data_IF_351229318779
#
_entry.id   IF_351229318779
#
_cell.length_a   1.000
_cell.length_b   1.000
_cell.length_c   1.000
_cell.angle_alpha   90.00
_cell.angle_beta   90.00
_cell.angle_gamma   90.00
#
_symmetry.space_group_name_H-M   'P 1'
#
loop_
_entity.id
_entity.type
_entity.pdbx_description
1 polymer ?
#
# COMPACT_ATOMS: atom_id res chain seq x y z
N UNK A 1 -20.00 25.13 -5.34
CA UNK A 1 -18.71 24.27 -5.43
C UNK A 1 -18.58 23.11 -5.73
N UNK A 2 -17.85 23.13 -7.17
CA UNK A 2 -17.88 21.79 -7.57
C UNK A 2 -16.59 21.36 -7.12
N UNK A 3 -17.24 20.31 -6.42
CA UNK A 3 -15.96 19.29 -5.87
C UNK A 3 -15.01 18.82 -6.99
N UNK A 4 -13.22 19.27 -6.99
CA UNK A 4 -12.82 18.65 -7.80
C UNK A 4 -13.02 17.33 -7.81
N UNK A 5 -12.94 16.93 -8.65
CA UNK A 5 -13.28 15.10 -9.10
C UNK A 5 -12.23 14.83 -9.16
N UNK A 6 -12.26 13.63 -7.78
CA UNK A 6 -10.79 12.44 -8.08
C UNK A 6 -10.63 11.62 -9.53
N UNK A 7 -9.44 12.45 -9.74
CA UNK A 7 -8.27 11.95 -11.15
C UNK A 7 -7.63 10.46 -10.88
N UNK A 8 -7.85 9.20 -10.90
CA UNK A 8 -7.42 8.15 -10.69
C UNK A 8 -5.90 7.90 -11.27
N UNK A 9 -6.02 8.87 -12.82
CA UNK A 9 -4.75 8.77 -13.82
C UNK A 9 -3.66 9.79 -12.88
N UNK A 10 -4.40 10.71 -12.66
CA UNK A 10 -3.38 11.57 -11.69
C UNK A 10 -2.68 11.31 -10.56
N UNK A 11 -3.74 10.10 -9.95
CA UNK A 11 -2.96 9.90 -8.43
C UNK A 11 -2.08 8.88 -8.29
N UNK A 12 -2.28 7.96 -9.81
CA UNK A 12 -1.59 6.90 -9.70
C UNK A 12 0.06 7.20 -10.20
N UNK A 13 0.16 8.53 -10.89
CA UNK A 13 1.40 8.64 -11.37
C UNK A 13 2.20 9.80 -10.29
N UNK A 14 0.73 10.21 -9.31
CA UNK A 14 1.54 10.32 -7.97
C UNK A 14 2.59 9.56 -7.23
N UNK A 15 1.58 8.29 -7.25
CA UNK A 15 2.09 7.47 -6.32
C UNK A 15 3.40 6.78 -7.03
N UNK A 16 3.67 6.33 -8.65
CA UNK A 16 4.26 5.95 -9.53
C UNK A 16 5.64 7.03 -8.91
N UNK A 17 6.05 8.36 -8.91
CA UNK A 17 6.70 8.76 -8.49
C UNK A 17 7.03 9.57 -7.56
N UNK A 18 6.34 8.88 -6.14
CA UNK A 18 6.93 8.89 -4.95
C UNK A 18 7.79 7.92 -4.67
N UNK A 19 7.12 6.75 -5.59
CA UNK A 19 8.19 5.16 -5.43
C UNK A 19 9.95 5.94 -5.87
N UNK A 20 9.62 6.31 -6.69
CA UNK A 20 11.10 6.59 -7.66
C UNK A 20 11.59 7.93 -6.76
N UNK A 21 11.22 8.91 -6.20
CA UNK A 21 11.41 9.56 -5.43
C UNK A 21 11.99 8.93 -3.73
N UNK A 22 11.35 8.02 -3.52
CA UNK A 22 11.84 6.99 -2.37
C UNK A 22 13.02 6.16 -2.70
N UNK A 23 13.70 6.03 -3.90
CA UNK A 23 14.75 4.96 -4.23
C UNK A 23 13.92 3.18 -4.58
N UNK A 24 12.95 3.00 -5.28
CA UNK A 24 12.27 1.71 -5.16
C UNK A 24 13.34 1.26 -6.59
N UNK A 25 13.69 1.93 -7.19
CA UNK A 25 14.00 1.23 -8.42
C UNK A 25 15.38 0.55 -8.44
N UNK A 26 16.40 1.37 -7.61
CA UNK A 26 17.61 1.11 -7.13
C UNK A 26 17.43 0.10 -5.94
N UNK A 27 16.61 -0.08 -5.02
CA UNK A 27 16.51 -1.44 -4.36
C UNK A 27 15.73 -2.61 -5.39
N UNK A 28 15.04 -2.24 -6.05
CA UNK A 28 15.03 -3.08 -7.19
C UNK A 28 15.78 -3.57 -8.08
N UNK A 29 16.81 -3.26 -7.98
CA UNK A 29 18.12 -3.60 -9.07
C UNK A 29 17.80 -3.14 -10.46
N UNK A 30 16.55 -2.19 -10.65
CA UNK A 30 16.31 -1.59 -11.89
C UNK A 30 17.01 -0.10 -12.17
N UNK A 31 16.91 0.26 -13.82
CA UNK A 31 16.91 1.95 -13.87
C UNK A 31 15.42 2.30 -13.99
N UNK A 32 15.43 3.30 -13.37
CA UNK A 32 14.29 4.21 -13.18
C UNK A 32 13.43 3.91 -14.38
N UNK A 33 13.70 4.15 -16.02
CA UNK A 33 12.80 3.90 -17.09
C UNK A 33 12.44 2.27 -16.91
N UNK A 34 13.07 1.41 -16.62
CA UNK A 34 12.49 -0.13 -16.89
C UNK A 34 11.45 -0.32 -15.32
N UNK A 35 11.93 0.07 -14.27
CA UNK A 35 10.83 0.19 -13.09
C UNK A 35 9.84 1.42 -13.44
N UNK A 36 9.58 2.29 -14.26
CA UNK A 36 7.98 2.81 -14.52
C UNK A 36 7.69 1.92 -15.69
N UNK A 37 8.13 1.55 -17.00
CA UNK A 37 8.17 1.05 -18.03
C UNK A 37 7.15 -0.80 -16.94
N UNK A 38 7.49 -1.08 -15.92
CA UNK A 38 6.73 -2.66 -15.58
C UNK A 38 5.33 -2.10 -14.69
N UNK A 39 5.62 -0.17 -14.39
CA UNK A 39 4.08 -0.19 -13.55
C UNK A 39 3.55 0.31 -14.54
N UNK A 40 3.59 0.92 -15.63
CA UNK A 40 2.78 1.19 -16.86
C UNK A 40 1.41 0.89 -17.64
N UNK A 41 1.25 -0.50 -17.33
CA UNK A 41 0.52 -1.31 -17.47
C UNK A 41 -0.69 -1.24 -16.45
N UNK A 42 -0.49 -0.67 -15.07
CA UNK A 42 -1.20 -0.73 -14.37
C UNK A 42 -2.19 0.79 -14.32
N UNK A 43 -1.35 1.48 -14.62
CA UNK A 43 -2.37 2.75 -14.80
C UNK A 43 -3.68 2.95 -15.66
N UNK A 44 -3.61 2.51 -16.81
CA UNK A 44 -5.20 1.13 -17.30
C UNK A 44 -5.84 1.02 -16.22
N UNK A 45 -5.67 -0.23 -15.31
CA UNK A 45 -6.78 -0.84 -14.08
C UNK A 45 -6.35 0.53 -13.21
N UNK A 46 -5.79 1.45 -12.49
CA UNK A 46 -5.81 2.53 -11.80
C UNK A 46 -6.82 3.38 -12.14
N UNK A 47 -7.27 3.65 -13.49
CA UNK A 47 -7.97 4.59 -13.85
C UNK A 47 -9.82 3.86 -14.39
N UNK A 48 -10.01 2.56 -14.70
CA UNK A 48 -10.64 1.83 -15.27
C UNK A 48 -11.77 1.72 -13.33
N UNK A 49 -10.84 1.57 -12.16
CA UNK A 49 -11.48 0.61 -11.22
C UNK A 49 -11.45 2.02 -9.83
N UNK A 50 -10.32 2.88 -10.02
CA UNK A 50 -10.39 3.67 -8.97
C UNK A 50 -11.15 4.98 -9.86
N UNK A 51 -11.54 5.35 -10.63
CA UNK A 51 -12.45 6.72 -11.34
C UNK A 51 -13.52 6.60 -10.20
N UNK A 52 -14.32 5.64 -9.61
CA UNK A 52 -15.36 5.96 -9.05
C UNK A 52 -15.23 5.86 -7.55
N UNK A 53 -14.16 5.70 -6.87
CA UNK A 53 -13.92 5.66 -5.85
C UNK A 53 -14.01 6.97 -4.96
N UNK A 54 -13.87 6.88 -4.04
CA UNK A 54 -14.32 8.32 -2.75
C UNK A 54 -12.11 8.82 -3.16
N UNK A 55 -12.14 10.66 -2.99
CA UNK A 55 -10.97 10.76 -2.68
C UNK A 55 -10.20 10.00 -1.96
N UNK A 56 -9.10 9.73 -1.28
CA UNK A 56 -8.11 9.09 -0.24
C UNK A 56 -8.65 10.58 0.89
N UNK A 57 -8.10 10.08 1.91
CA UNK A 57 -8.40 10.39 3.23
C UNK A 57 -7.15 9.80 4.16
N UNK A 58 -7.15 9.92 5.44
CA UNK A 58 -6.02 9.62 6.70
C UNK A 58 -6.27 8.32 6.84
N UNK A 59 -7.84 7.91 6.40
CA UNK A 59 -8.97 6.75 6.70
C UNK A 59 -8.46 5.66 5.80
N UNK A 60 -8.62 6.22 4.31
CA UNK A 60 -8.76 5.48 3.20
C UNK A 60 -8.27 5.73 1.98
N UNK A 61 -7.83 4.88 1.30
CA UNK A 61 -7.17 5.12 -0.23
C UNK A 61 -8.34 4.87 -1.14
N UNK A 62 -8.51 5.25 -2.24
CA UNK A 62 -9.66 4.69 -3.09
C UNK A 62 -8.47 3.50 -4.15
N UNK A 63 -7.14 3.63 -4.12
CA UNK A 63 -6.21 2.43 -4.07
C UNK A 63 -4.91 2.64 -3.89
N UNK A 64 -4.12 1.62 -4.03
CA UNK A 64 -2.59 1.60 -2.95
C UNK A 64 -2.00 1.01 -4.35
N UNK A 65 -1.05 1.23 -4.97
CA UNK A 65 0.20 0.68 -5.88
C UNK A 65 0.60 -0.05 -4.68
N UNK A 66 0.99 -1.07 -5.03
CA UNK A 66 2.03 -2.29 -4.52
C UNK A 66 3.30 -2.85 -5.00
N UNK A 67 4.43 -2.58 -4.44
CA UNK A 67 5.61 -3.22 -4.80
C UNK A 67 5.78 -4.86 -3.58
N UNK A 68 5.74 -6.00 -4.48
CA UNK A 68 5.95 -7.34 -3.88
C UNK A 68 7.04 -6.87 -3.46
N UNK A 69 7.51 -8.10 -2.46
CA UNK A 69 9.34 -8.56 -1.61
C UNK A 69 9.95 -9.20 -2.83
N UNK A 70 9.27 -9.95 -3.77
CA UNK A 70 10.26 -10.36 -4.98
C UNK A 70 11.02 -9.40 -5.72
N UNK A 71 10.58 -7.77 -5.98
CA UNK A 71 10.80 -6.79 -6.63
C UNK A 71 11.39 -6.36 -5.07
N UNK A 72 11.16 -5.65 -4.54
CA UNK A 72 11.62 -5.11 -3.22
C UNK A 72 11.42 -5.65 -2.01
N UNK A 73 12.27 -6.36 -1.12
CA UNK A 73 12.06 -7.17 0.11
C UNK A 73 11.56 -6.34 1.02
N UNK A 74 10.45 -6.26 1.98
CA UNK A 74 9.90 -5.64 2.78
C UNK A 74 10.96 -5.09 3.69
N UNK A 75 11.78 -6.02 4.49
CA UNK A 75 12.99 -5.24 5.64
C UNK A 75 13.89 -3.75 4.60
N UNK A 76 14.14 -4.08 3.48
CA UNK A 76 14.17 -2.79 2.27
C UNK A 76 13.49 -1.37 2.25
N UNK A 77 11.86 -2.00 2.24
CA UNK A 77 10.97 -0.90 1.69
C UNK A 77 10.32 -0.44 3.28
N UNK A 78 10.68 -1.18 4.28
CA UNK A 78 9.98 -0.29 5.53
C UNK A 78 10.55 0.57 5.75
N UNK A 79 12.16 0.60 6.08
CA UNK A 79 13.03 1.99 5.90
C UNK A 79 12.67 3.39 5.11
N UNK A 80 11.75 3.22 3.74
CA UNK A 80 11.22 4.49 3.00
C UNK A 80 10.14 4.60 3.52
N UNK A 81 9.35 4.22 4.66
CA UNK A 81 8.59 4.57 5.24
C UNK A 81 8.66 5.61 6.57
N UNK A 82 7.81 6.79 6.74
CA UNK A 82 8.19 7.42 8.22
C UNK A 82 6.78 7.72 8.80
N UNK A 83 6.68 7.87 10.17
CA UNK A 83 5.66 9.17 10.77
C UNK A 83 5.40 10.00 10.18
N UNK A 84 4.07 10.52 9.86
CA UNK A 84 3.99 11.80 9.04
C UNK A 84 4.58 13.09 10.16
N UNK A 85 4.88 13.85 9.49
CA UNK A 85 6.09 14.66 9.97
C UNK A 85 7.53 14.42 11.04
N UNK A 86 7.54 13.28 11.25
CA UNK A 86 8.81 13.03 10.96
C UNK A 86 9.99 12.81 10.10
N UNK A 87 11.36 12.44 10.38
CA UNK A 87 11.95 12.01 9.91
C UNK A 87 13.14 10.78 9.88
N UNK A 88 12.31 9.87 11.42
CA UNK A 88 12.80 8.46 12.02
C UNK A 88 12.24 7.64 10.69
N UNK A 89 12.96 7.31 10.42
CA UNK A 89 12.64 5.68 9.39
C UNK A 89 11.74 4.89 9.96
N UNK A 90 10.96 4.10 9.13
CA UNK A 90 10.43 3.33 9.68
C UNK A 90 11.09 1.83 10.18
N UNK A 91 10.86 1.08 11.00
CA UNK A 91 11.98 -0.08 11.12
C UNK A 91 10.95 -1.03 11.48
N UNK A 92 11.53 -2.62 10.95
CA UNK A 92 10.47 -3.76 11.23
C UNK A 92 11.70 -4.61 12.46
N UNK A 93 10.81 -4.82 13.41
CA UNK A 93 11.15 -5.42 14.40
C UNK A 93 11.47 -6.91 14.84
N UNK A 94 11.07 -7.37 13.36
CA UNK A 94 11.22 -9.05 13.01
C UNK A 94 12.26 -9.44 12.20
N UNK A 95 12.68 -10.79 12.56
CA UNK A 95 13.08 -11.59 11.90
C UNK A 95 13.55 -11.18 10.39
N UNK A 96 14.36 -11.24 9.55
CA UNK A 96 13.69 -11.58 8.11
C UNK A 96 13.52 -12.50 7.74
N UNK A 97 13.83 -13.77 8.34
CA UNK A 97 13.10 -15.17 8.30
C UNK A 97 11.83 -15.21 8.62
N UNK A 98 11.54 -14.65 9.29
CA UNK A 98 10.18 -14.49 10.23
C UNK A 98 9.00 -13.78 9.05
N UNK A 99 9.27 -11.96 8.86
CA UNK A 99 8.64 -11.60 7.57
C UNK A 99 8.75 -12.09 6.18
N UNK A 100 9.03 -13.06 6.03
CA UNK A 100 9.42 -14.31 4.85
C UNK A 100 8.16 -15.29 5.05
N UNK A 101 8.00 -15.89 6.73
CA UNK A 101 6.74 -16.30 6.74
C UNK A 101 5.58 -16.19 7.28
N UNK A 102 5.12 -15.04 6.78
CA UNK A 102 3.80 -13.97 6.87
C UNK A 102 3.40 -14.22 5.14
N UNK A 103 3.23 -15.43 5.35
CA UNK A 103 2.40 -15.77 4.57
C UNK A 103 0.75 -15.28 3.95
N UNK A 104 0.41 -14.75 3.15
CA UNK A 104 -0.96 -14.03 2.83
C UNK A 104 -1.80 -15.78 3.27
N UNK A 105 -3.37 -15.29 4.12
CA UNK A 105 -3.96 -16.57 4.76
C UNK A 105 -4.69 -17.40 2.73
N UNK A 106 -4.23 -17.96 2.42
CA UNK A 106 -4.69 -19.27 1.42
C UNK A 106 -5.77 -18.29 0.48
N UNK A 107 -6.74 -18.01 1.18
CA UNK A 107 -7.64 -17.33 0.36
C UNK A 107 -7.65 -15.44 -0.40
N UNK A 108 -6.63 -15.24 -0.28
CA UNK A 108 -6.10 -13.77 -1.09
C UNK A 108 -5.95 -13.62 -2.11
N UNK A 109 -6.56 -13.39 -2.89
CA UNK A 109 -6.02 -13.28 -4.54
C UNK A 109 -5.19 -11.95 -4.43
N UNK A 110 -3.71 -12.69 -4.10
CA UNK A 110 -2.80 -11.78 -4.69
C UNK A 110 -2.13 -11.94 -5.99
N UNK A 111 -1.69 -11.10 -7.29
CA UNK A 111 -1.65 -11.02 -8.34
C UNK A 111 0.11 -11.85 -8.40
N UNK A 112 0.55 -12.80 -9.25
CA UNK A 112 1.58 -13.25 -9.21
C UNK A 112 2.09 -12.33 -10.14
N UNK A 113 2.11 -10.69 -10.10
CA UNK A 113 2.95 -9.86 -10.49
C UNK A 113 3.65 -9.48 -9.66
N UNK A 114 5.19 -8.32 -9.67
CA UNK A 114 5.91 -8.05 -9.31
C UNK A 114 4.98 -6.46 -8.68
N UNK A 115 4.07 -6.04 -9.07
CA UNK A 115 3.65 -4.86 -8.43
C UNK A 115 2.28 -5.40 -8.82
N UNK A 116 1.33 -4.55 -7.98
CA UNK A 116 -0.12 -4.58 -8.03
C UNK A 116 -1.00 -3.35 -7.90
N UNK A 117 -2.05 -3.05 -7.63
CA UNK A 117 -2.86 -2.39 -7.09
C UNK A 117 -3.89 -2.96 -6.27
N UNK A 118 -3.96 -2.50 -5.35
CA UNK A 118 -5.19 -2.62 -3.92
C UNK A 118 -6.40 -1.25 -4.12
N UNK A 119 -7.75 -1.92 -4.06
CA UNK A 119 -8.56 -0.72 -4.21
C UNK A 119 -9.51 -1.36 -3.14
N UNK A 120 -9.95 0.15 -2.29
CA UNK A 120 -10.61 0.76 -1.27
C UNK A 120 -10.45 0.09 0.07
N UNK A 121 -8.94 0.31 -0.17
CA UNK A 121 -8.48 0.34 0.99
C UNK A 121 -8.93 0.85 2.46
N UNK A 122 -9.05 0.56 3.53
CA UNK A 122 -8.97 1.45 4.69
C UNK A 122 -8.70 1.06 6.22
N UNK A 123 -8.03 2.21 6.69
CA UNK A 123 -7.18 1.69 7.86
C UNK A 123 -7.43 0.96 9.10
N UNK A 124 -8.97 0.72 8.69
CA UNK A 124 -9.92 -0.16 9.94
C UNK A 124 -10.08 0.52 11.44
N UNK A 125 -10.41 1.69 11.83
CA UNK A 125 -10.78 2.38 12.63
C UNK A 125 -11.96 1.75 13.17
N UNK A 126 -12.52 1.41 12.91
CA UNK A 126 -13.86 0.30 13.35
C UNK A 126 -13.00 -1.20 14.13
N UNK A 127 -12.10 -1.44 13.80
CA UNK A 127 -11.41 -1.97 14.67
C UNK A 127 -10.23 -1.72 16.12
N UNK A 128 -10.62 -0.74 16.19
CA UNK A 128 -9.69 -0.09 17.55
C UNK A 128 -10.58 -0.62 18.70
N UNK A 129 -9.34 -0.73 19.72
CA UNK A 129 -9.65 -1.82 21.12
C UNK A 129 -10.76 -2.94 20.80
N UNK A 130 -9.89 -3.78 19.25
CA UNK A 130 -10.73 -5.04 19.10
C UNK A 130 -9.71 -6.04 18.95
N UNK A 131 -10.43 -7.38 19.57
CA UNK A 131 -9.21 -8.01 19.34
C UNK A 131 -8.48 -8.81 17.80
N UNK A 132 -7.54 -9.38 17.61
CA UNK A 132 -7.33 -9.63 16.15
C UNK A 132 -8.46 -10.99 15.77
N UNK A 133 -9.36 -11.22 16.52
CA UNK A 133 -9.80 -12.26 16.02
C UNK A 133 -11.50 -12.16 16.22
N UNK A 134 -11.72 -10.59 16.80
CA UNK A 134 -12.93 -10.42 16.25
C UNK A 134 -13.13 -9.10 15.24
N UNK A 135 -11.83 -8.78 15.01
CA UNK A 135 -11.04 -7.99 13.90
C UNK A 135 -11.82 -8.81 12.59
N UNK A 136 -11.03 -9.71 12.76
CA UNK A 136 -11.28 -10.87 11.46
C UNK A 136 -12.34 -11.24 10.97
N UNK A 137 -13.42 -11.42 12.01
CA UNK A 137 -15.07 -11.54 11.82
C UNK A 137 -15.30 -10.51 11.25
N UNK A 138 -15.34 -9.41 12.20
CA UNK A 138 -15.96 -8.03 11.58
C UNK A 138 -15.38 -7.88 10.19
N UNK A 139 -14.21 -8.24 9.86
CA UNK A 139 -13.43 -7.81 8.41
C UNK A 139 -14.64 -8.48 7.42
N UNK A 140 -14.06 -10.15 7.73
CA UNK A 140 -15.09 -10.85 6.26
C UNK A 140 -16.29 -10.97 6.41
N UNK A 141 -17.17 -10.45 7.63
CA UNK A 141 -18.62 -10.10 7.64
C UNK A 141 -18.19 -9.00 6.15
N UNK A 142 -17.89 -8.10 6.03
CA UNK A 142 -17.82 -6.70 5.22
C UNK A 142 -17.58 -7.92 3.44
N UNK A 143 -17.57 -8.68 3.48
CA UNK A 143 -16.57 -9.50 2.22
C UNK A 143 -15.36 -8.67 2.00
N UNK A 144 -14.71 -8.22 3.11
CA UNK A 144 -13.00 -7.58 2.95
C UNK A 144 -12.31 -8.62 3.29
N UNK A 145 -10.80 -7.69 3.00
CA UNK A 145 -9.47 -9.02 3.40
C UNK A 145 -8.84 -7.76 4.40
N UNK A 146 -7.80 -8.95 5.41
CA UNK A 146 -7.22 -8.00 5.52
C UNK A 146 -5.58 -7.51 5.01
N UNK A 147 -5.18 -6.71 5.51
CA UNK A 147 -4.13 -5.61 4.69
C UNK A 147 -3.01 -7.18 4.92
N UNK A 148 -1.82 -7.33 3.73
CA UNK A 148 -0.85 -7.54 3.59
C UNK A 148 0.30 -6.75 3.93
N UNK A 149 1.54 -7.68 4.49
CA UNK A 149 2.75 -6.76 5.15
C UNK A 149 3.17 -5.74 3.95
N UNK A 150 3.05 -6.06 2.76
CA UNK A 150 3.14 -5.57 1.50
C UNK A 150 2.62 -4.05 1.39
N UNK A 151 0.92 -4.91 1.22
CA UNK A 151 0.00 -3.38 1.11
C UNK A 151 0.21 -2.30 2.09
N UNK A 152 0.63 -2.73 3.56
CA UNK A 152 0.61 -1.91 4.53
C UNK A 152 1.84 -0.79 4.21
N UNK A 153 3.08 -1.47 3.71
CA UNK A 153 4.71 -0.98 3.43
C UNK A 153 3.88 0.48 2.45
N UNK A 154 2.61 -0.51 1.41
CA UNK A 154 2.53 0.63 -0.14
C UNK A 154 1.76 1.74 0.67
N UNK A 155 0.78 1.22 1.18
CA UNK A 155 -0.47 2.20 2.35
C UNK A 155 0.38 3.50 2.32
N UNK A 156 1.52 3.17 3.81
CA UNK A 156 2.48 4.21 4.36
C UNK A 156 3.13 4.59 3.39
N UNK A 157 3.59 4.39 2.62
CA UNK A 157 4.56 5.01 1.61
C UNK A 157 3.95 6.25 1.02
N UNK A 158 2.57 5.57 0.58
CA UNK A 158 1.60 6.76 -0.15
C UNK A 158 0.90 7.30 0.06
N UNK A 159 0.53 7.37 1.19
CA UNK A 159 -0.36 7.94 2.65
C UNK A 159 0.10 7.54 3.75
N UNK A 160 1.33 8.65 4.09
CA UNK A 160 2.38 8.82 5.16
C UNK A 160 1.23 9.24 6.70
N UNK A 161 0.55 10.46 6.08
CA UNK A 161 -0.78 10.93 6.96
C UNK A 161 -1.82 9.86 7.41
N UNK A 162 -2.08 8.55 7.20
CA UNK A 162 -2.60 7.48 7.84
C UNK A 162 -2.18 6.82 9.27
N UNK A 163 -0.76 6.81 9.09
CA UNK A 163 -0.28 6.54 10.26
C UNK A 163 0.29 7.80 11.02
N UNK A 164 -0.63 7.10 12.17
CA UNK A 164 -0.83 7.98 13.39
C UNK A 164 -0.17 7.50 14.37
N UNK A 165 0.02 8.00 16.18
CA UNK A 165 0.79 7.52 16.75
C UNK A 165 -0.89 6.59 17.67
N UNK A 166 -0.38 5.40 18.62
CA UNK A 166 -1.50 5.01 18.82
C UNK A 166 -1.67 5.81 20.25
N UNK A 167 -2.30 6.52 21.25
CA UNK A 167 -2.96 7.31 21.63
C UNK A 167 -2.98 6.60 23.25
#
# INVERSE_FOLDING_TARGET
MTSAQFDAGTEFDRQVQNLLAKGYPELANLSRQEFEERLAPLCEVAIAHGSSLAPPTPERAPFVLVVKMQLVPADRAMPLTALHGKHKPGFADFDPEDIARFEPIEELPVPDTPAYLVFGLERGEETLNVTPDDAMVAITARGRTSLTVEEGIGFITHFPESLEKNH
#
